data_IF_468671294938
#
_entry.id   IF_468671294938
#
_cell.length_a   1.000
_cell.length_b   1.000
_cell.length_c   1.000
_cell.angle_alpha   90.00
_cell.angle_beta   90.00
_cell.angle_gamma   90.00
#
_symmetry.space_group_name_H-M   'P 1'
#
loop_
_entity.id
_entity.type
_entity.pdbx_description
1 polymer ?
#
# COMPACT_ATOMS: atom_id res chain seq x y z
N UNK A 1 48.42 -48.73 19.49
CA UNK A 1 48.31 -47.45 20.27
C UNK A 1 46.82 -46.70 20.09
N UNK A 2 46.42 -47.13 20.25
CA UNK A 2 45.71 -45.85 21.24
C UNK A 2 45.48 -44.39 20.74
N UNK A 3 43.54 -43.62 21.17
CA UNK A 3 42.72 -43.27 21.50
C UNK A 3 41.95 -43.06 20.87
N UNK A 4 40.70 -42.96 20.17
CA UNK A 4 39.24 -42.84 21.31
C UNK A 4 39.19 -41.01 21.67
N UNK A 5 37.83 -41.11 21.43
CA UNK A 5 36.82 -39.73 22.01
C UNK A 5 36.42 -38.97 20.84
N UNK A 6 35.13 -38.57 20.45
CA UNK A 6 33.88 -38.75 21.46
C UNK A 6 33.81 -36.99 21.40
N UNK A 7 33.10 -36.51 21.13
CA UNK A 7 31.74 -34.97 21.83
C UNK A 7 32.13 -33.85 20.37
N UNK A 8 30.42 -33.98 19.98
CA UNK A 8 29.78 -32.69 19.78
C UNK A 8 29.44 -31.89 21.81
N UNK A 9 29.12 -31.03 21.37
CA UNK A 9 27.81 -30.31 21.17
C UNK A 9 27.58 -28.29 21.12
N UNK A 10 26.66 -28.10 20.37
CA UNK A 10 26.02 -27.32 20.54
C UNK A 10 26.44 -25.75 20.04
N UNK A 11 25.56 -25.42 19.31
CA UNK A 11 24.97 -23.87 18.98
C UNK A 11 23.71 -23.64 18.88
N UNK A 12 22.58 -23.12 19.76
CA UNK A 12 20.83 -23.15 19.64
C UNK A 12 20.70 -21.69 18.91
N UNK A 13 19.72 -21.93 18.40
CA UNK A 13 19.01 -20.14 18.75
C UNK A 13 19.65 -19.27 17.41
N UNK A 14 18.52 -18.53 16.49
CA UNK A 14 17.16 -18.30 16.67
C UNK A 14 16.42 -18.89 15.46
N UNK A 15 15.39 -19.45 15.21
CA UNK A 15 14.18 -19.53 14.93
C UNK A 15 13.14 -18.60 14.82
N UNK A 16 12.66 -17.43 15.03
CA UNK A 16 11.33 -16.51 15.60
C UNK A 16 10.88 -16.06 14.43
N UNK A 17 9.81 -17.33 14.05
CA UNK A 17 8.44 -17.49 13.40
C UNK A 17 7.66 -16.45 13.88
N UNK A 18 7.85 -15.30 13.28
CA UNK A 18 6.32 -13.64 12.82
C UNK A 18 4.87 -14.36 13.00
N UNK A 19 4.36 -15.55 13.94
CA UNK A 19 2.91 -15.51 13.43
C UNK A 19 2.05 -14.30 14.34
N UNK A 20 1.79 -13.16 13.51
CA UNK A 20 0.52 -12.28 14.41
C UNK A 20 -0.60 -12.77 13.32
N UNK A 21 -1.63 -13.09 14.13
CA UNK A 21 -2.99 -13.45 14.02
C UNK A 21 -3.81 -12.34 13.54
N UNK A 22 -4.55 -12.53 12.56
CA UNK A 22 -5.98 -11.35 12.62
C UNK A 22 -7.22 -12.11 11.91
N UNK A 23 -7.46 -12.31 12.85
CA UNK A 23 -8.88 -13.03 13.31
C UNK A 23 -9.99 -11.98 12.78
N UNK A 24 -10.58 -12.17 11.49
CA UNK A 24 -11.87 -11.41 11.07
C UNK A 24 -13.23 -12.57 11.67
N UNK A 25 -13.75 -11.47 12.40
CA UNK A 25 -15.22 -11.63 13.11
C UNK A 25 -15.99 -11.86 11.88
N UNK A 26 -16.45 -12.59 11.36
CA UNK A 26 -17.90 -13.26 11.02
C UNK A 26 -18.59 -13.68 11.74
N UNK A 27 -19.91 -12.75 11.67
CA UNK A 27 -21.01 -12.34 11.95
C UNK A 27 -22.04 -13.78 11.75
N UNK A 28 -21.78 -14.70 12.92
CA UNK A 28 -23.09 -15.31 12.35
C UNK A 28 -23.98 -15.57 13.35
N UNK A 29 -25.08 -15.25 12.02
CA UNK A 29 -26.57 -14.82 13.07
C UNK A 29 -27.18 -16.31 13.76
N UNK A 30 -27.64 -16.15 14.49
CA UNK A 30 -27.78 -17.40 15.42
C UNK A 30 -29.61 -16.81 15.77
N UNK A 31 -30.93 -17.05 15.34
CA UNK A 31 -32.40 -17.03 15.50
C UNK A 31 -31.82 -18.22 17.31
N UNK A 32 -32.51 -17.47 18.40
CA UNK A 32 -33.16 -18.51 19.46
C UNK A 32 -34.10 -17.38 20.03
N UNK A 33 -35.34 -17.77 20.47
CA UNK A 33 -36.49 -17.33 20.67
C UNK A 33 -36.57 -17.65 21.92
N UNK A 34 -37.63 -17.17 23.14
CA UNK A 34 -37.83 -17.49 24.45
C UNK A 34 -37.09 -16.83 25.56
N UNK A 35 -37.80 -16.11 26.07
CA UNK A 35 -39.54 -15.14 26.21
C UNK A 35 -39.33 -14.59 28.34
N UNK A 36 -40.39 -13.59 27.42
CA UNK A 36 -41.32 -13.60 29.22
C UNK A 36 -41.33 -12.09 30.09
N UNK A 37 -42.26 -11.64 29.94
CA UNK A 37 -43.29 -11.07 31.02
C UNK A 37 -42.02 -10.16 32.14
N UNK A 38 -42.64 -8.82 31.84
CA UNK A 38 -43.07 -7.95 32.91
C UNK A 38 -43.81 -6.93 32.42
N UNK A 39 -45.15 -6.57 32.70
CA UNK A 39 -46.47 -5.52 32.96
C UNK A 39 -45.66 -4.64 33.63
N UNK A 40 -45.94 -3.15 34.01
CA UNK A 40 -46.31 -1.99 34.52
C UNK A 40 -47.12 -1.10 33.73
N UNK A 41 -48.21 -0.95 34.31
CA UNK A 41 -49.62 -0.38 33.97
C UNK A 41 -49.61 0.75 34.51
N UNK A 42 -49.96 1.96 33.43
CA UNK A 42 -49.93 3.88 33.71
C UNK A 42 -50.19 4.55 32.52
N UNK A 43 -51.52 4.48 32.64
CA UNK A 43 -51.98 5.40 31.59
C UNK A 43 -52.32 6.80 32.11
N UNK A 44 -52.30 8.28 31.88
CA UNK A 44 -52.80 9.23 31.98
C UNK A 44 -52.36 10.31 31.96
N UNK A 45 -52.20 11.29 31.35
CA UNK A 45 -52.47 12.96 30.89
C UNK A 45 -50.98 13.41 32.12
N UNK A 46 -50.57 14.39 30.40
CA UNK A 46 -50.81 16.03 30.23
C UNK A 46 -49.69 16.58 28.99
N UNK A 47 -50.00 17.10 28.78
CA UNK A 47 -48.96 17.91 27.65
C UNK A 47 -48.38 18.66 28.27
N UNK A 48 -47.20 19.04 27.45
CA UNK A 48 -46.23 20.45 27.97
C UNK A 48 -45.36 20.20 26.49
N UNK A 49 -45.49 21.32 25.84
CA UNK A 49 -44.16 22.03 24.70
C UNK A 49 -43.55 21.90 25.28
N UNK A 50 -42.07 21.93 24.69
CA UNK A 50 -40.97 22.08 24.89
C UNK A 50 -40.39 21.66 23.40
N UNK A 51 -39.90 22.57 22.81
CA UNK A 51 -38.65 22.54 22.08
C UNK A 51 -37.66 21.59 21.19
N UNK A 52 -37.41 21.18 19.61
CA UNK A 52 -36.41 21.33 19.45
C UNK A 52 -35.46 20.07 19.43
N UNK A 53 -36.33 18.69 19.07
CA UNK A 53 -34.98 18.11 18.33
C UNK A 53 -35.49 16.90 17.07
N UNK A 54 -35.36 17.85 15.44
CA UNK A 54 -35.55 17.40 14.93
C UNK A 54 -34.33 16.44 15.22
N UNK A 55 -34.26 15.07 14.71
CA UNK A 55 -33.15 13.97 15.29
C UNK A 55 -32.12 14.38 14.10
N UNK A 56 -30.98 13.90 14.30
CA UNK A 56 -29.95 14.27 13.62
C UNK A 56 -29.95 12.32 12.89
N UNK A 57 -30.77 11.66 13.17
CA UNK A 57 -31.04 10.57 12.36
C UNK A 57 -31.17 9.94 11.27
N UNK A 58 -31.70 10.84 10.53
CA UNK A 58 -32.53 10.57 8.90
C UNK A 58 -31.45 10.48 7.52
N UNK A 59 -29.83 10.35 7.78
CA UNK A 59 -29.39 10.47 6.57
C UNK A 59 -28.74 9.46 6.53
N UNK A 60 -28.56 8.07 7.16
CA UNK A 60 -27.57 7.30 7.24
C UNK A 60 -28.43 5.76 7.41
N UNK A 61 -29.75 6.04 6.50
CA UNK A 61 -30.12 4.33 5.56
C UNK A 61 -31.09 5.22 4.11
N UNK A 62 -30.57 4.81 3.23
CA UNK A 62 -30.55 5.26 1.98
C UNK A 62 -30.12 5.17 0.79
N UNK A 63 -29.18 4.90 0.68
CA UNK A 63 -28.33 4.00 -0.44
C UNK A 63 -27.98 2.73 -0.54
N UNK A 64 -29.15 2.00 -1.12
CA UNK A 64 -29.00 1.13 -1.28
C UNK A 64 -27.96 0.50 -2.07
N UNK A 65 -27.60 -0.61 -2.65
CA UNK A 65 -26.62 -0.96 -3.64
C UNK A 65 -27.30 -0.34 -4.72
N UNK A 66 -26.27 0.96 -5.32
CA UNK A 66 -26.39 1.47 -6.65
C UNK A 66 -25.30 0.15 -7.08
N UNK A 67 -25.74 -0.68 -7.55
CA UNK A 67 -24.87 -2.06 -8.10
C UNK A 67 -23.73 -1.38 -9.21
N UNK A 68 -22.70 -0.73 -8.43
CA UNK A 68 -21.71 -0.03 -9.60
C UNK A 68 -21.27 -1.00 -10.36
N UNK A 69 -21.16 -0.76 -11.66
CA UNK A 69 -20.78 -1.91 -12.59
C UNK A 69 -19.82 -2.38 -12.51
N UNK A 70 -19.28 -3.20 -12.62
CA UNK A 70 -18.33 -4.48 -12.22
C UNK A 70 -17.37 -3.47 -13.02
N UNK A 71 -15.86 -2.92 -12.77
CA UNK A 71 -15.14 -1.98 -13.44
C UNK A 71 -14.52 -2.61 -14.29
N UNK A 72 -14.16 -2.61 -15.61
CA UNK A 72 -13.70 -3.64 -16.80
C UNK A 72 -12.08 -2.83 -16.99
N UNK A 73 -11.69 -1.77 -16.28
CA UNK A 73 -10.69 -1.35 -16.27
C UNK A 73 -10.51 -0.56 -15.02
N UNK A 74 -9.14 -1.26 -14.78
CA UNK A 74 -8.86 -0.45 -13.52
C UNK A 74 -7.50 0.39 -13.78
N UNK A 75 -6.90 1.09 -13.28
CA UNK A 75 -5.98 2.33 -13.45
C UNK A 75 -5.27 2.23 -12.01
N UNK A 76 -3.71 2.02 -11.36
CA UNK A 76 -3.56 2.12 -9.97
C UNK A 76 -2.08 2.92 -10.65
N UNK A 77 -2.27 4.36 -9.62
CA UNK A 77 -1.01 5.39 -9.85
C UNK A 77 -0.33 4.86 -8.63
N UNK A 78 0.78 4.35 -9.19
CA UNK A 78 1.86 3.82 -7.68
C UNK A 78 2.26 2.45 -7.82
N UNK A 79 3.51 2.44 -8.92
CA UNK A 79 4.36 0.82 -8.79
C UNK A 79 5.10 0.78 -7.64
N UNK A 80 4.56 0.92 -6.78
CA UNK A 80 5.46 0.28 -5.25
C UNK A 80 4.57 -0.75 -4.69
N UNK A 81 4.92 -1.05 -3.58
CA UNK A 81 4.32 -2.09 -2.37
C UNK A 81 3.05 -1.98 -2.41
N UNK A 82 2.47 -0.58 -2.44
CA UNK A 82 0.80 -0.22 -2.34
C UNK A 82 0.24 -1.14 -3.63
N UNK A 83 0.65 -0.20 -5.09
CA UNK A 83 -0.06 -0.98 -6.19
C UNK A 83 0.11 -2.22 -6.77
N UNK A 84 1.65 -2.88 -6.56
CA UNK A 84 1.61 -4.27 -6.44
C UNK A 84 0.67 -5.05 -5.54
N UNK A 85 0.62 -4.68 -4.25
CA UNK A 85 -0.41 -5.68 -3.35
C UNK A 85 -1.44 -5.42 -3.81
N UNK A 86 -1.91 -4.03 -4.40
CA UNK A 86 -3.24 -4.12 -5.05
C UNK A 86 -3.23 -4.93 -5.93
N UNK A 87 -3.14 -4.86 -7.12
CA UNK A 87 -2.71 -5.41 -8.48
C UNK A 87 -3.14 -7.03 -7.71
N UNK A 88 -2.04 -7.67 -7.25
CA UNK A 88 -2.01 -8.97 -6.47
C UNK A 88 -3.28 -9.78 -6.40
N UNK A 89 -3.84 -8.46 -5.45
CA UNK A 89 -4.99 -8.66 -4.29
C UNK A 89 -6.26 -9.08 -5.53
N UNK A 90 -6.60 -8.25 -6.60
CA UNK A 90 -7.57 -8.28 -7.88
C UNK A 90 -7.36 -8.97 -8.52
N UNK A 91 -5.92 -9.71 -8.63
CA UNK A 91 -5.95 -11.11 -9.86
C UNK A 91 -5.96 -12.38 -8.78
N UNK A 92 -5.66 -11.90 -7.80
CA UNK A 92 -5.72 -13.20 -6.92
C UNK A 92 -6.97 -13.40 -5.55
N UNK A 93 -7.42 -12.95 -5.54
CA UNK A 93 -8.50 -12.77 -4.72
C UNK A 93 -9.79 -12.44 -4.95
N UNK A 94 -10.10 -10.89 -5.72
CA UNK A 94 -11.15 -10.38 -6.20
C UNK A 94 -10.91 -11.22 -7.60
N UNK A 95 -10.25 -12.39 -8.01
CA UNK A 95 -10.77 -13.17 -9.55
C UNK A 95 -10.76 -11.90 -10.17
N UNK A 96 -10.12 -10.96 -10.40
CA UNK A 96 -10.25 -9.70 -11.23
C UNK A 96 -9.92 -10.20 -12.77
N UNK A 97 -10.50 -9.90 -13.87
CA UNK A 97 -10.31 -10.22 -15.36
C UNK A 97 -10.30 -9.22 -16.11
N UNK A 98 -10.88 -8.40 -15.52
CA UNK A 98 -10.39 -7.09 -16.63
C UNK A 98 -8.96 -6.48 -16.58
N UNK A 99 -8.70 -5.00 -17.53
CA UNK A 99 -7.21 -4.99 -17.71
C UNK A 99 -7.07 -3.86 -16.32
N UNK A 100 -6.22 -4.18 -15.93
CA UNK A 100 -5.05 -3.46 -14.88
C UNK A 100 -4.11 -2.61 -15.53
N UNK A 101 -4.33 -1.40 -15.01
CA UNK A 101 -2.90 -0.55 -15.58
C UNK A 101 -2.01 -0.31 -14.27
N UNK A 102 -0.87 -0.45 -14.36
CA UNK A 102 -0.16 -0.16 -12.98
C UNK A 102 0.93 0.72 -13.08
N UNK A 103 0.90 2.34 -13.13
CA UNK A 103 1.19 3.39 -13.25
C UNK A 103 2.94 3.81 -12.62
N UNK A 104 4.05 4.17 -12.93
CA UNK A 104 5.00 3.86 -12.10
C UNK A 104 5.69 5.00 -12.58
N UNK A 105 6.38 6.20 -11.95
CA UNK A 105 7.46 7.27 -12.19
C UNK A 105 8.74 7.04 -12.34
N UNK A 106 9.14 5.74 -11.54
CA UNK A 106 10.39 5.20 -11.93
C UNK A 106 10.07 3.99 -12.65
N UNK A 107 11.73 3.62 -13.38
CA UNK A 107 11.62 2.81 -14.46
C UNK A 107 12.27 1.52 -14.15
N UNK A 108 11.97 1.09 -12.94
CA UNK A 108 12.31 -0.12 -12.10
C UNK A 108 11.07 -0.76 -11.85
N UNK A 109 11.49 -2.07 -11.64
CA UNK A 109 9.99 -3.32 -10.93
C UNK A 109 9.42 -2.77 -9.92
N UNK A 110 8.71 -2.97 -9.29
CA UNK A 110 8.27 -2.68 -7.63
C UNK A 110 9.05 -3.46 -6.75
N UNK A 111 9.82 -2.80 -5.83
CA UNK A 111 10.91 -3.00 -5.09
C UNK A 111 10.47 -2.55 -3.38
N UNK A 112 11.09 -2.49 -2.44
CA UNK A 112 10.83 -2.70 -1.24
C UNK A 112 11.90 -1.17 -0.93
N UNK A 113 11.77 -0.12 -0.10
CA UNK A 113 12.72 1.21 0.03
C UNK A 113 12.87 0.90 0.96
N UNK A 114 13.12 0.47 2.47
CA UNK A 114 13.72 0.14 3.63
C UNK A 114 14.88 -0.59 3.58
N UNK A 115 15.53 -1.02 2.76
CA UNK A 115 17.13 -1.84 2.17
C UNK A 115 17.31 -0.47 1.78
N UNK A 116 16.89 0.42 0.83
CA UNK A 116 17.95 1.45 0.20
C UNK A 116 18.70 2.50 1.15
N UNK A 117 18.47 2.35 2.71
CA UNK A 117 19.02 3.23 3.52
C UNK A 117 20.19 2.36 4.11
N UNK A 118 19.67 1.01 3.80
CA UNK A 118 20.81 -0.06 4.49
C UNK A 118 21.76 -0.80 4.07
N UNK A 119 21.28 -1.55 3.58
CA UNK A 119 22.12 -2.79 2.58
C UNK A 119 22.79 -2.65 2.01
N UNK A 120 21.53 -1.73 0.98
CA UNK A 120 22.16 -1.22 -0.46
C UNK A 120 23.36 -0.17 -0.53
N UNK A 121 22.85 1.09 0.35
CA UNK A 121 23.60 1.79 0.71
C UNK A 121 24.96 1.34 1.17
N UNK A 122 25.11 0.76 2.02
CA UNK A 122 26.53 -0.05 2.86
C UNK A 122 27.04 -0.75 1.47
N UNK A 123 26.02 -0.67 0.54
CA UNK A 123 26.95 -2.21 -1.09
C UNK A 123 26.77 -3.33 -0.35
N UNK A 124 26.50 -4.04 0.67
CA UNK A 124 26.12 -5.19 0.99
C UNK A 124 24.89 -6.14 0.22
N UNK A 125 24.16 -5.49 -0.48
CA UNK A 125 23.11 -5.97 -1.31
C UNK A 125 23.22 -5.04 -2.75
N UNK A 126 23.04 -5.97 -3.96
CA UNK A 126 22.65 -5.27 -5.11
C UNK A 126 21.26 -4.60 -4.98
N UNK A 127 20.68 -3.85 -5.89
CA UNK A 127 19.59 -3.23 -5.80
C UNK A 127 17.90 -4.78 -6.54
N UNK A 128 18.65 -5.02 -7.40
CA UNK A 128 18.21 -6.83 -7.32
C UNK A 128 17.27 -7.30 -6.15
N UNK A 129 18.12 -7.29 -5.32
CA UNK A 129 17.75 -7.96 -4.32
C UNK A 129 16.30 -6.97 -3.46
N UNK A 130 16.21 -6.07 -3.93
CA UNK A 130 15.29 -4.87 -3.05
C UNK A 130 13.54 -5.11 -3.84
N UNK A 131 14.25 -6.33 -5.13
CA UNK A 131 12.73 -6.46 -5.86
C UNK A 131 11.59 -6.86 -4.75
N UNK A 132 10.15 -6.77 -4.91
CA UNK A 132 9.33 -7.27 -3.85
C UNK A 132 8.70 -8.50 -4.84
N UNK A 133 8.88 -8.85 -5.79
CA UNK A 133 8.45 -10.05 -6.32
C UNK A 133 9.61 -10.08 -7.67
N UNK A 134 9.80 -11.01 -8.04
CA UNK A 134 10.75 -11.72 -9.59
C UNK A 134 9.86 -11.01 -10.64
N UNK A 135 11.07 -10.31 -11.30
CA UNK A 135 10.00 -9.77 -12.87
C UNK A 135 9.18 -10.68 -13.37
N UNK A 136 9.34 -12.30 -13.30
CA UNK A 136 8.63 -13.13 -14.07
C UNK A 136 7.43 -12.97 -12.88
N UNK A 137 7.15 -13.50 -11.94
CA UNK A 137 6.04 -13.54 -11.16
C UNK A 137 4.92 -11.79 -11.56
N UNK A 138 5.75 -11.06 -11.59
CA UNK A 138 5.45 -9.41 -11.69
C UNK A 138 4.54 -9.44 -12.94
N UNK A 139 5.15 -10.14 -13.97
CA UNK A 139 4.23 -10.40 -15.79
C UNK A 139 3.49 -11.57 -15.51
N UNK A 140 3.50 -12.07 -14.78
CA UNK A 140 2.23 -13.22 -14.96
C UNK A 140 1.11 -12.50 -14.44
N UNK A 141 1.28 -11.66 -13.51
CA UNK A 141 -0.58 -11.47 -13.26
C UNK A 141 -0.94 -10.24 -14.24
N UNK A 142 -0.68 -10.47 -15.57
CA UNK A 142 -1.13 -9.88 -16.76
C UNK A 142 -1.39 -8.22 -16.95
N UNK A 143 -0.98 -7.21 -16.06
CA UNK A 143 -0.82 -6.04 -16.19
C UNK A 143 -0.33 -5.28 -17.40
N UNK A 144 -1.01 -4.12 -17.45
CA UNK A 144 -0.53 -3.49 -18.31
C UNK A 144 0.40 -2.17 -17.72
N UNK A 145 2.09 -2.39 -17.24
CA UNK A 145 2.84 -2.07 -16.80
C UNK A 145 3.37 -0.78 -17.42
N UNK A 146 3.19 0.34 -16.83
CA UNK A 146 3.87 1.87 -17.22
C UNK A 146 4.75 2.17 -16.56
N UNK A 147 5.76 1.58 -16.10
CA UNK A 147 7.54 1.69 -15.75
C UNK A 147 8.00 3.08 -16.72
N UNK A 148 8.48 4.08 -15.54
CA UNK A 148 9.32 4.92 -16.03
C UNK A 148 7.92 6.01 -16.82
N UNK A 149 7.19 6.46 -16.19
CA UNK A 149 6.06 7.30 -16.96
C UNK A 149 5.14 7.66 -15.65
N UNK A 150 5.19 8.91 -15.31
CA UNK A 150 4.41 9.93 -14.30
C UNK A 150 3.60 10.23 -14.63
N UNK A 151 2.28 9.47 -14.03
CA UNK A 151 1.13 10.80 -13.73
C UNK A 151 0.78 11.83 -13.19
N UNK A 152 0.49 12.79 -13.96
CA UNK A 152 0.64 14.04 -14.11
C UNK A 152 -0.84 14.57 -13.95
N UNK A 153 -1.64 14.31 -14.37
CA UNK A 153 -3.06 14.65 -14.24
C UNK A 153 -4.09 13.69 -13.77
N UNK A 154 -5.24 14.06 -13.24
CA UNK A 154 -6.63 13.45 -13.51
C UNK A 154 -7.55 13.99 -13.92
N UNK A 155 -8.43 13.43 -14.68
CA UNK A 155 -9.80 14.16 -15.74
C UNK A 155 -10.90 12.71 -14.70
N UNK A 156 -11.80 13.53 -13.83
CA UNK A 156 -12.98 12.69 -13.49
C UNK A 156 -14.03 12.73 -14.51
N UNK A 157 -14.09 13.40 -15.20
CA UNK A 157 -15.44 13.86 -16.49
C UNK A 157 -15.05 12.40 -17.23
N UNK A 158 -13.60 12.64 -18.12
CA UNK A 158 -13.58 11.88 -18.95
C UNK A 158 -12.79 10.54 -18.26
N UNK A 159 -12.68 10.31 -17.07
CA UNK A 159 -12.30 8.95 -16.38
C UNK A 159 -10.91 8.74 -17.20
N UNK A 160 -9.69 9.54 -17.32
CA UNK A 160 -8.52 9.53 -17.73
C UNK A 160 -7.76 10.17 -16.86
N UNK A 161 -6.20 9.46 -16.34
CA UNK A 161 -5.50 9.75 -16.45
C UNK A 161 -4.03 10.47 -17.18
N UNK A 162 -3.79 11.26 -17.13
CA UNK A 162 -2.21 11.69 -17.93
C UNK A 162 -1.41 11.67 -17.27
N UNK A 163 -0.47 11.15 -18.61
CA UNK A 163 1.02 10.85 -18.05
C UNK A 163 2.22 11.43 -18.70
N UNK A 164 3.25 11.44 -18.38
CA UNK A 164 4.13 12.82 -19.01
C UNK A 164 5.17 12.23 -19.99
N UNK A 165 4.57 11.10 -20.73
CA UNK A 165 4.89 10.73 -22.04
C UNK A 165 4.06 11.65 -23.11
N UNK A 166 2.59 11.91 -22.55
CA UNK A 166 1.45 13.09 -23.23
C UNK A 166 0.38 11.86 -23.01
N UNK A 167 0.37 10.87 -23.13
CA UNK A 167 -0.55 9.32 -23.49
C UNK A 167 -1.64 9.46 -21.78
N UNK A 168 -2.69 8.75 -22.36
CA UNK A 168 -3.94 9.20 -21.55
C UNK A 168 -4.65 7.27 -21.07
N UNK A 169 -5.04 7.37 -19.85
CA UNK A 169 -4.77 6.04 -19.37
C UNK A 169 -6.59 6.22 -19.05
N UNK A 170 -7.43 5.24 -20.01
CA UNK A 170 -8.75 5.52 -19.22
C UNK A 170 -9.26 4.38 -18.16
N UNK A 171 -10.35 4.66 -17.35
CA UNK A 171 -10.27 3.79 -16.27
C UNK A 171 -11.78 3.79 -15.89
N UNK A 172 -12.67 2.79 -14.91
CA UNK A 172 -13.79 2.58 -14.88
C UNK A 172 -13.44 2.87 -13.14
N UNK A 173 -12.29 2.45 -12.46
CA UNK A 173 -12.02 2.75 -11.25
C UNK A 173 -10.56 3.13 -10.98
N UNK A 174 -10.32 3.88 -10.33
CA UNK A 174 -8.87 4.76 -10.23
C UNK A 174 -8.68 4.33 -8.63
N UNK A 175 -6.84 3.34 -8.68
CA UNK A 175 -6.44 3.86 -7.35
C UNK A 175 -5.58 4.23 -7.34
N UNK A 176 -5.19 5.69 -5.76
CA UNK A 176 -4.16 6.02 -5.53
C UNK A 176 -2.96 5.13 -4.40
N UNK A 177 -2.01 4.77 -5.22
CA UNK A 177 -0.75 4.15 -4.34
C UNK A 177 0.29 4.86 -4.94
N UNK A 178 0.61 6.26 -4.87
CA UNK A 178 1.50 7.23 -5.42
C UNK A 178 2.86 7.11 -4.21
N UNK A 179 2.15 6.88 -2.85
CA UNK A 179 2.90 7.17 -1.86
C UNK A 179 3.39 8.49 -1.12
N UNK A 180 4.71 8.78 -1.27
CA UNK A 180 5.38 9.88 -0.92
C UNK A 180 6.49 10.20 -1.44
N UNK A 181 6.79 11.67 -1.79
CA UNK A 181 8.25 12.30 -1.84
C UNK A 181 8.63 12.68 -1.25
N UNK A 182 9.92 12.97 -0.83
CA UNK A 182 10.75 13.75 0.15
C UNK A 182 10.57 15.42 0.11
N UNK A 183 10.69 16.00 1.33
CA UNK A 183 10.79 17.55 1.63
C UNK A 183 11.70 17.98 1.03
N UNK A 184 12.35 18.82 -0.33
CA UNK A 184 13.41 19.80 -0.53
C UNK A 184 13.64 20.72 0.98
N UNK A 185 14.48 21.17 1.30
CA UNK A 185 15.03 22.18 2.49
C UNK A 185 14.41 23.37 1.42
N UNK A 186 13.70 24.61 2.33
CA UNK A 186 13.33 25.69 1.27
C UNK A 186 14.67 26.66 1.28
N UNK A 187 14.76 27.83 0.24
CA UNK A 187 15.79 28.28 0.03
C UNK A 187 17.34 27.69 -0.29
N UNK A 188 17.06 26.60 0.23
CA UNK A 188 18.27 25.99 -1.16
C UNK A 188 18.50 26.21 -2.12
N UNK A 189 20.15 26.55 -2.37
CA UNK A 189 20.46 27.04 -3.89
C UNK A 189 20.98 25.29 -4.35
N UNK A 190 20.22 25.62 -5.31
CA UNK A 190 20.74 23.94 -6.91
C UNK A 190 22.59 24.05 -6.59
N UNK A 191 23.09 23.42 -5.43
CA UNK A 191 24.52 22.64 -5.26
C UNK A 191 24.44 21.50 -5.37
N UNK A 192 25.46 20.77 -5.59
CA UNK A 192 26.38 19.68 -5.43
C UNK A 192 26.41 19.08 -4.29
N UNK A 193 26.22 18.15 -4.04
CA UNK A 193 26.33 17.26 -2.83
C UNK A 193 25.01 17.10 -1.72
N UNK A 194 23.48 17.66 -2.20
CA UNK A 194 22.61 17.65 -1.84
C UNK A 194 21.95 16.76 -1.79
N UNK A 195 21.38 16.02 -1.61
CA UNK A 195 20.75 14.28 -1.90
C UNK A 195 19.63 14.26 -0.65
N UNK A 196 18.58 13.81 -1.36
CA UNK A 196 17.58 13.02 -0.44
C UNK A 196 17.34 11.57 -0.74
N UNK A 197 17.12 10.50 -0.15
CA UNK A 197 17.06 9.04 -0.52
C UNK A 197 15.55 8.52 -0.77
N UNK A 198 14.65 8.19 -1.67
CA UNK A 198 13.91 7.36 -1.74
C UNK A 198 14.08 6.44 -2.58
N UNK A 199 15.03 6.70 -3.65
CA UNK A 199 14.51 5.79 -4.71
C UNK A 199 15.78 5.17 -5.01
N UNK A 200 15.80 3.64 -5.63
CA UNK A 200 17.48 3.16 -5.71
C UNK A 200 17.96 4.32 -6.44
N UNK A 201 18.05 4.81 -7.37
CA UNK A 201 18.97 5.67 -8.17
C UNK A 201 19.31 6.69 -7.12
N UNK A 202 18.81 7.46 -6.00
CA UNK A 202 19.29 8.30 -4.90
C UNK A 202 20.07 7.47 -4.34
N UNK A 203 19.76 6.21 -3.92
CA UNK A 203 20.78 5.38 -2.63
C UNK A 203 22.16 4.93 -3.73
N UNK A 204 21.85 4.85 -5.10
CA UNK A 204 23.18 4.15 -5.85
C UNK A 204 24.40 5.86 -5.76
N UNK A 205 23.69 7.05 -6.00
CA UNK A 205 23.97 7.86 -6.27
C UNK A 205 24.42 8.54 -5.11
N UNK A 206 24.15 8.23 -4.11
CA UNK A 206 24.56 8.66 -2.73
C UNK A 206 25.83 8.09 -2.32
N UNK A 207 25.47 6.50 -2.05
CA UNK A 207 26.90 5.50 -2.62
C UNK A 207 27.93 5.66 -3.30
N UNK A 208 28.04 5.92 -4.60
CA UNK A 208 28.95 6.56 -5.56
C UNK A 208 29.67 7.47 -4.95
N UNK A 209 29.08 8.49 -4.25
CA UNK A 209 29.41 9.92 -3.23
C UNK A 209 30.51 9.74 -2.19
N UNK A 210 29.51 8.63 -1.37
CA UNK A 210 30.49 8.18 -0.01
C UNK A 210 31.88 7.47 -0.32
N UNK A 211 31.86 6.83 -1.47
CA UNK A 211 32.50 5.85 -2.34
C UNK A 211 34.06 6.54 -2.37
N UNK A 212 33.65 8.58 -2.51
CA UNK A 212 35.28 9.60 -2.51
C UNK A 212 35.32 9.69 -1.09
N UNK A 213 34.95 9.09 0.05
CA UNK A 213 35.42 9.85 1.44
C UNK A 213 34.98 11.19 2.23
N UNK A 214 33.97 11.69 1.63
CA UNK A 214 33.34 13.26 1.44
C UNK A 214 33.03 13.23 3.07
N UNK A 215 33.38 14.52 3.89
CA UNK A 215 32.65 15.00 4.96
C UNK A 215 30.59 14.83 4.94
N UNK A 216 30.25 14.56 5.61
CA UNK A 216 28.96 14.02 5.28
C UNK A 216 28.19 14.61 6.59
N UNK A 217 26.72 15.55 6.37
CA UNK A 217 25.83 16.06 7.32
C UNK A 217 24.64 15.10 6.96
N UNK A 218 23.74 14.84 7.97
CA UNK A 218 22.91 14.45 7.59
C UNK A 218 21.54 15.31 8.30
N UNK A 219 20.27 15.59 7.62
CA UNK A 219 19.61 16.24 7.92
C UNK A 219 17.90 16.05 7.90
N UNK A 220 18.05 15.42 8.95
CA UNK A 220 16.40 14.90 9.78
C UNK A 220 15.61 15.06 10.44
#
# INVERSE_FOLDING_TARGET
MMRSRSASPRASALRMAWTIASRVAIGGSSHRELANDARILGAGRNGCHKDATDSVDDVVTGQENRAMPHPDRIAIVGASLGGLRTAQTLRGRGKFEGTITLIGAEPHYPYDRPPLSKQVLAGEWGPERTLLDPPDKVDELGLDLRLGTRAEGLDLEAREVALSDGERVGFDSLIIATGATPRTLPNTPDLAGIYTLRTIDDSMRIRAELAQGPRVAVVG
#
